data_IF_840046797728
#
_entry.id   IF_840046797728
#
_cell.length_a   1.000
_cell.length_b   1.000
_cell.length_c   1.000
_cell.angle_alpha   90.00
_cell.angle_beta   90.00
_cell.angle_gamma   90.00
#
_symmetry.space_group_name_H-M   'P 1'
#
loop_
_entity.id
_entity.type
_entity.pdbx_description
1 polymer ?
#
# COMPACT_ATOMS: atom_id res chain seq x y z
N UNK A 1 -3.26 -27.51 74.96
CA UNK A 1 -3.72 -26.28 73.66
C UNK A 1 -2.75 -25.24 74.23
N UNK A 2 -1.83 -24.61 73.34
CA UNK A 2 -1.58 -23.39 73.37
C UNK A 2 -2.63 -22.47 73.51
N UNK A 3 -2.99 -21.76 74.19
CA UNK A 3 -4.28 -20.35 74.72
C UNK A 3 -3.77 -19.81 73.73
N UNK A 4 -4.09 -19.37 72.36
CA UNK A 4 -3.91 -17.74 71.76
C UNK A 4 -5.04 -17.20 72.66
N UNK A 5 -4.37 -15.81 72.59
CA UNK A 5 -5.68 -14.55 72.75
C UNK A 5 -5.50 -13.31 71.70
N UNK A 6 -6.67 -13.17 70.75
CA UNK A 6 -6.84 -12.17 69.67
C UNK A 6 -7.49 -10.72 69.90
N UNK A 7 -6.74 -9.86 69.44
CA UNK A 7 -7.50 -8.41 69.87
C UNK A 7 -9.12 -7.85 69.77
N UNK A 8 -8.48 -8.67 67.98
CA UNK A 8 -10.28 -8.24 67.53
C UNK A 8 -11.10 -9.18 66.42
N UNK A 9 -10.43 -10.41 66.80
CA UNK A 9 -11.06 -11.55 66.50
C UNK A 9 -10.71 -11.55 64.40
N UNK A 10 -12.11 -11.56 63.68
CA UNK A 10 -11.37 -11.80 62.59
C UNK A 10 -11.65 -10.90 62.10
N UNK A 11 -11.32 -9.50 62.37
CA UNK A 11 -11.52 -8.23 61.29
C UNK A 11 -10.62 -7.53 60.59
N UNK A 12 -10.45 -7.91 59.31
CA UNK A 12 -9.98 -7.64 58.40
C UNK A 12 -9.69 -5.67 57.88
N UNK A 13 -10.70 -5.02 58.87
CA UNK A 13 -10.88 -3.29 58.65
C UNK A 13 -10.25 -2.68 60.17
N UNK A 14 -10.00 -3.68 60.82
CA UNK A 14 -8.70 -3.07 62.10
C UNK A 14 -7.68 -3.81 62.16
N UNK A 15 -7.08 -2.73 62.95
CA UNK A 15 -5.34 -3.63 63.30
C UNK A 15 -5.30 -4.63 64.47
N UNK A 16 -4.83 -5.69 64.23
CA UNK A 16 -4.83 -6.70 65.25
C UNK A 16 -3.67 -7.41 65.54
N UNK A 17 -4.14 -8.03 66.82
CA UNK A 17 -2.44 -8.92 67.10
C UNK A 17 -3.16 -10.34 67.68
N UNK A 18 -2.29 -11.41 67.60
CA UNK A 18 -2.42 -12.55 68.38
C UNK A 18 -1.34 -12.65 69.47
N UNK A 19 -1.62 -12.79 70.44
CA UNK A 19 -0.55 -13.53 71.30
C UNK A 19 -0.89 -14.78 71.75
N UNK A 20 0.08 -15.44 72.00
CA UNK A 20 0.11 -17.28 72.09
C UNK A 20 0.51 -17.26 74.01
N UNK A 21 -0.35 -17.91 74.49
CA UNK A 21 -0.25 -18.07 75.47
C UNK A 21 1.06 -18.86 75.88
N UNK A 22 2.14 -18.54 77.06
CA UNK A 22 3.55 -18.84 77.69
C UNK A 22 4.51 -18.69 76.13
N UNK A 23 4.20 -18.01 75.15
CA UNK A 23 5.21 -17.18 74.30
C UNK A 23 5.15 -15.88 74.77
N UNK A 24 6.64 -15.67 74.53
CA UNK A 24 6.24 -13.98 74.32
C UNK A 24 6.47 -13.39 72.64
N UNK A 25 5.85 -14.65 71.58
CA UNK A 25 5.89 -13.99 70.28
C UNK A 25 4.12 -13.19 70.27
N UNK A 26 4.37 -12.43 69.77
CA UNK A 26 2.96 -11.38 69.25
C UNK A 26 3.22 -11.23 67.48
N UNK A 27 2.17 -11.92 66.86
CA UNK A 27 2.10 -11.82 65.00
C UNK A 27 0.42 -10.44 65.33
N UNK A 28 1.06 -9.46 64.51
CA UNK A 28 0.23 -8.33 64.16
C UNK A 28 0.08 -8.49 62.75
N UNK A 29 -1.20 -8.01 62.02
CA UNK A 29 -1.53 -8.39 60.71
C UNK A 29 -0.58 -7.11 59.83
N UNK A 30 -0.48 -8.02 58.84
CA UNK A 30 0.06 -6.96 57.64
C UNK A 30 -0.29 -6.82 56.49
N UNK A 31 0.08 -6.02 55.65
CA UNK A 31 -0.24 -5.76 53.92
C UNK A 31 1.13 -6.43 53.43
N UNK A 32 0.73 -7.22 52.31
CA UNK A 32 1.28 -7.74 50.87
C UNK A 32 0.31 -6.92 49.79
N UNK A 33 0.95 -6.38 49.30
CA UNK A 33 0.49 -5.42 48.36
C UNK A 33 -0.96 -5.23 48.42
N UNK A 34 -1.75 -5.39 48.20
CA UNK A 34 -3.63 -5.62 47.97
C UNK A 34 -4.18 -6.64 48.66
N UNK A 35 -3.42 -7.24 49.63
CA UNK A 35 -3.60 -8.41 50.40
C UNK A 35 -3.24 -7.90 51.96
N UNK A 36 -4.45 -8.20 52.75
CA UNK A 36 -4.37 -8.62 54.35
C UNK A 36 -3.59 -10.06 54.74
N UNK A 37 -2.30 -10.18 55.92
CA UNK A 37 -2.38 -11.21 56.21
C UNK A 37 -2.85 -11.28 57.84
N UNK A 38 -4.12 -11.74 57.89
CA UNK A 38 -4.78 -11.42 59.18
C UNK A 38 -4.05 -12.84 60.13
N UNK A 39 -3.54 -12.64 61.01
CA UNK A 39 -3.55 -13.71 62.35
C UNK A 39 -4.50 -13.68 62.90
N UNK A 40 -5.52 -14.73 63.04
CA UNK A 40 -6.73 -14.79 64.57
C UNK A 40 -6.28 -15.85 65.02
N UNK A 41 -7.21 -16.22 65.79
CA UNK A 41 -7.81 -17.17 67.22
C UNK A 41 -8.21 -18.06 66.93
N UNK A 42 -8.08 -19.55 66.81
CA UNK A 42 -9.45 -20.63 66.73
C UNK A 42 -10.08 -20.22 67.52
N UNK A 43 -11.33 -21.10 67.21
CA UNK A 43 -12.50 -21.37 68.51
C UNK A 43 -11.78 -22.81 69.64
N UNK A 44 -10.47 -23.42 68.72
CA UNK A 44 -10.00 -23.97 69.74
C UNK A 44 -8.78 -23.62 70.48
N UNK A 45 -8.18 -22.37 70.03
CA UNK A 45 -7.40 -22.10 70.60
C UNK A 45 -6.26 -21.71 69.99
N UNK A 46 -5.88 -22.09 68.66
CA UNK A 46 -4.90 -22.38 67.91
C UNK A 46 -4.43 -20.95 67.10
N UNK A 47 -3.54 -20.88 66.70
CA UNK A 47 -3.45 -19.52 65.60
C UNK A 47 -3.46 -19.73 63.88
N UNK A 48 -4.03 -18.94 63.68
CA UNK A 48 -4.63 -19.07 62.59
C UNK A 48 -4.31 -17.90 61.31
N UNK A 49 -3.80 -17.78 60.32
CA UNK A 49 -3.47 -17.11 59.03
C UNK A 49 -3.93 -17.35 58.25
N UNK A 50 -4.78 -16.04 58.12
CA UNK A 50 -5.87 -16.20 56.57
C UNK A 50 -4.69 -14.93 55.89
N UNK A 51 -4.99 -15.21 54.10
CA UNK A 51 -4.83 -14.22 52.82
C UNK A 51 -5.72 -13.50 52.42
N UNK A 52 -6.48 -12.77 53.44
CA UNK A 52 -7.48 -12.05 52.60
C UNK A 52 -7.63 -11.21 51.43
N UNK A 53 -7.78 -11.18 50.08
CA UNK A 53 -8.25 -9.70 49.63
C UNK A 53 -8.64 -8.45 50.04
N UNK A 54 -8.14 -7.39 49.99
CA UNK A 54 -8.71 -6.20 50.59
C UNK A 54 -9.50 -5.44 49.14
N UNK A 55 -10.48 -5.49 48.99
CA UNK A 55 -11.03 -4.89 47.74
C UNK A 55 -10.67 -3.56 47.24
N UNK A 56 -10.26 -2.81 48.53
CA UNK A 56 -10.13 -1.24 48.41
C UNK A 56 -8.59 -0.92 48.57
N UNK A 57 -7.66 -2.38 48.90
CA UNK A 57 -6.11 -1.76 49.12
C UNK A 57 -6.45 -2.04 50.35
N UNK A 58 -4.84 -2.48 50.94
CA UNK A 58 -4.27 -2.95 52.24
C UNK A 58 -3.67 -1.82 52.83
N UNK A 59 -3.34 -1.15 54.10
CA UNK A 59 -2.64 0.17 54.45
C UNK A 59 -2.23 0.14 55.59
N UNK A 60 -1.46 0.15 56.57
CA UNK A 60 -1.06 -0.08 57.78
C UNK A 60 -1.86 -1.31 58.90
N UNK A 61 -1.66 -2.40 57.75
CA UNK A 61 -1.66 -3.20 58.19
C UNK A 61 -3.46 -3.61 59.05
N UNK A 62 -4.36 -2.92 58.14
CA UNK A 62 -5.42 -3.37 57.32
C UNK A 62 -6.18 -3.61 56.17
N UNK A 63 -7.59 -3.84 55.92
CA UNK A 63 -7.90 -3.56 54.61
C UNK A 63 -8.64 -2.09 54.70
N UNK A 64 -8.74 -1.21 53.73
CA UNK A 64 -9.46 -0.41 53.93
C UNK A 64 -11.20 -0.34 52.87
N UNK A 65 -11.85 0.09 54.15
CA UNK A 65 -13.42 0.75 54.12
C UNK A 65 -13.76 0.86 52.61
N UNK A 66 -12.72 1.66 52.11
CA UNK A 66 -13.14 2.68 50.86
C UNK A 66 -11.96 2.86 49.65
N UNK A 67 -12.15 3.45 48.72
CA UNK A 67 -10.79 2.80 47.97
C UNK A 67 -9.75 4.45 47.48
N UNK A 68 -9.09 4.02 47.65
CA UNK A 68 -7.47 4.81 47.64
C UNK A 68 -7.05 5.08 46.33
N UNK A 69 -6.96 6.47 45.81
CA UNK A 69 -6.02 6.63 44.58
C UNK A 69 -4.73 7.10 44.75
N UNK A 70 -3.69 6.42 44.08
CA UNK A 70 -2.57 6.95 43.79
C UNK A 70 -2.69 8.00 43.02
N UNK A 71 -2.35 9.24 43.36
CA UNK A 71 -1.92 10.35 42.50
C UNK A 71 -0.21 10.93 42.21
N UNK A 72 0.32 10.45 41.05
CA UNK A 72 1.49 11.32 40.67
C UNK A 72 1.18 12.17 40.13
N UNK A 73 1.68 13.41 40.00
CA UNK A 73 2.00 15.15 40.24
C UNK A 73 2.91 15.29 39.29
N UNK A 74 4.07 15.38 38.01
CA UNK A 74 4.70 15.92 37.91
C UNK A 74 4.45 17.70 37.87
N UNK A 75 5.77 18.17 37.77
CA UNK A 75 5.32 19.94 38.00
C UNK A 75 6.00 20.29 36.84
N UNK A 76 6.23 19.60 35.71
CA UNK A 76 6.45 20.10 34.79
C UNK A 76 5.42 19.24 33.46
N UNK A 77 3.78 19.25 33.65
CA UNK A 77 3.26 18.91 32.68
C UNK A 77 2.81 17.56 32.06
N UNK A 78 3.82 16.84 32.49
CA UNK A 78 3.96 15.43 32.21
C UNK A 78 4.32 14.60 30.27
N UNK A 79 5.12 15.58 30.49
CA UNK A 79 6.37 15.88 29.19
C UNK A 79 7.50 15.44 29.75
N UNK A 80 7.73 13.82 29.09
CA UNK A 80 9.08 13.38 29.28
C UNK A 80 10.29 14.77 28.94
N UNK A 81 10.66 15.84 29.30
CA UNK A 81 11.22 16.45 29.16
C UNK A 81 12.85 16.78 30.04
N UNK A 82 13.79 16.23 29.28
CA UNK A 82 15.30 15.42 29.84
C UNK A 82 16.00 17.27 29.67
N UNK A 83 15.51 18.65 29.78
CA UNK A 83 15.74 19.46 29.44
C UNK A 83 15.56 20.69 30.13
N UNK A 84 14.13 20.57 30.65
CA UNK A 84 13.89 21.25 32.03
C UNK A 84 14.64 21.35 33.31
N UNK A 85 14.60 22.33 34.42
CA UNK A 85 15.20 22.03 35.73
C UNK A 85 14.18 21.40 36.40
N UNK A 86 14.48 20.68 36.67
CA UNK A 86 13.63 19.65 37.93
C UNK A 86 12.27 19.37 37.90
N UNK A 87 11.25 18.67 37.60
CA UNK A 87 9.92 18.27 37.81
C UNK A 87 10.18 17.57 39.16
N UNK A 88 9.41 18.04 40.16
CA UNK A 88 8.99 17.46 41.36
C UNK A 88 8.12 16.38 40.99
N UNK A 89 8.26 14.98 40.75
CA UNK A 89 7.15 14.14 40.96
C UNK A 89 6.73 14.39 42.33
N UNK A 90 6.14 14.41 42.46
CA UNK A 90 4.95 13.87 43.85
C UNK A 90 3.93 12.98 43.97
N UNK A 91 4.48 12.21 44.23
CA UNK A 91 3.50 10.67 44.77
C UNK A 91 2.67 10.80 45.99
N UNK A 92 1.55 11.27 46.16
CA UNK A 92 0.45 11.63 47.42
C UNK A 92 -0.37 10.18 47.22
N UNK A 93 -0.74 9.76 48.63
CA UNK A 93 -2.28 8.65 48.71
C UNK A 93 -3.15 9.90 49.59
N UNK A 94 -4.07 9.77 48.91
CA UNK A 94 -5.34 10.71 49.01
C UNK A 94 -6.53 9.68 48.80
N UNK A 95 -7.39 9.74 50.09
CA UNK A 95 -8.77 9.54 49.82
C UNK A 95 -9.63 10.35 49.81
N UNK A 96 -10.16 9.69 48.84
CA UNK A 96 -11.38 10.39 47.97
C UNK A 96 -12.76 11.02 49.02
N UNK A 97 -13.21 10.57 49.92
CA UNK A 97 -14.21 10.52 50.48
C UNK A 97 -14.13 11.42 51.90
N UNK A 98 -13.11 11.23 52.24
CA UNK A 98 -12.47 12.15 53.58
C UNK A 98 -12.10 13.57 53.15
N UNK A 99 -11.04 13.80 51.68
CA UNK A 99 -10.50 15.02 51.52
C UNK A 99 -9.37 14.90 52.08
N UNK A 100 -8.45 13.80 52.28
CA UNK A 100 -7.50 13.82 54.01
C UNK A 100 -6.27 12.64 52.25
N UNK A 101 -4.76 13.59 52.79
CA UNK A 101 -3.58 12.59 52.42
C UNK A 101 -3.74 11.79 53.23
N UNK A 102 -3.30 10.41 53.40
CA UNK A 102 -3.20 9.05 54.55
C UNK A 102 -1.64 9.24 54.37
N UNK A 103 -0.90 9.71 53.91
CA UNK A 103 0.61 9.91 54.05
C UNK A 103 1.19 11.10 53.73
N UNK A 104 2.76 10.91 53.99
CA UNK A 104 3.82 12.50 53.81
C UNK A 104 3.73 12.44 51.57
N UNK A 105 3.99 13.41 51.54
CA UNK A 105 4.73 12.98 49.85
C UNK A 105 5.99 12.70 49.81
N UNK A 106 5.80 11.45 48.99
CA UNK A 106 7.69 10.90 48.54
C UNK A 106 7.55 11.82 47.09
N UNK A 107 8.91 12.84 47.25
CA UNK A 107 9.55 13.33 46.20
C UNK A 107 10.64 12.95 45.64
N UNK A 108 10.23 12.78 44.23
CA UNK A 108 11.81 12.32 43.40
C UNK A 108 12.00 13.60 42.38
N UNK A 109 12.82 13.48 42.52
CA UNK A 109 14.09 14.62 41.56
C UNK A 109 14.90 14.27 40.63
N UNK A 110 14.91 14.90 39.41
CA UNK A 110 15.61 14.81 38.36
C UNK A 110 17.18 15.42 39.50
N UNK A 111 18.44 14.32 38.87
CA UNK A 111 19.63 14.87 38.93
C UNK A 111 20.20 14.35 37.98
N UNK A 112 21.41 14.81 38.02
CA UNK A 112 22.47 14.60 36.99
C UNK A 112 23.37 13.48 37.80
N UNK A 113 23.08 12.14 37.38
CA UNK A 113 24.21 10.78 37.63
C UNK A 113 25.96 11.66 37.74
N UNK A 114 25.95 11.88 36.66
CA UNK A 114 27.16 12.22 35.90
C UNK A 114 27.38 13.19 34.80
N UNK A 115 28.70 13.73 34.19
CA UNK A 115 28.33 15.04 33.66
C UNK A 115 27.79 14.62 31.98
N UNK A 116 27.75 13.43 31.63
CA UNK A 116 26.62 12.87 30.62
C UNK A 116 25.16 11.86 30.62
N UNK A 117 24.97 11.92 32.35
CA UNK A 117 23.74 10.88 32.39
C UNK A 117 22.48 11.75 33.09
N UNK A 118 21.43 11.80 33.26
CA UNK A 118 20.28 12.56 33.69
C UNK A 118 19.51 11.07 34.91
N UNK A 119 19.27 11.32 35.89
CA UNK A 119 18.29 10.08 36.24
C UNK A 119 17.17 10.98 36.11
N UNK A 120 15.80 10.76 35.21
CA UNK A 120 15.31 11.53 35.20
C UNK A 120 13.71 10.79 36.08
N UNK A 121 13.43 11.23 36.68
CA UNK A 121 12.07 11.20 37.23
C UNK A 121 10.52 11.09 36.47
N UNK A 122 9.77 10.47 36.40
CA UNK A 122 8.22 10.20 35.66
C UNK A 122 7.17 9.84 36.49
N UNK A 123 6.19 10.29 35.69
CA UNK A 123 4.87 9.30 36.45
C UNK A 123 4.49 8.67 35.29
N UNK A 124 4.38 7.24 36.09
CA UNK A 124 4.43 5.95 35.03
C UNK A 124 2.85 6.21 35.17
N UNK A 125 2.54 4.88 34.12
CA UNK A 125 1.09 4.57 33.51
C UNK A 125 -0.17 4.39 34.46
N UNK A 126 0.47 3.71 35.94
CA UNK A 126 -0.16 3.38 36.86
C UNK A 126 -0.26 4.52 38.09
N UNK A 127 0.26 5.81 38.00
CA UNK A 127 0.68 7.27 38.67
C UNK A 127 1.16 6.58 40.01
N UNK A 128 2.39 5.87 39.70
CA UNK A 128 3.78 5.45 40.44
C UNK A 128 4.84 6.51 39.62
N UNK A 129 5.46 6.84 40.64
CA UNK A 129 6.96 8.06 40.49
C UNK A 129 7.92 7.17 40.07
N UNK A 130 8.53 7.17 39.06
CA UNK A 130 9.27 5.72 38.61
C UNK A 130 10.92 6.44 37.79
N UNK A 131 11.99 6.05 38.30
CA UNK A 131 13.53 6.48 38.04
C UNK A 131 13.76 5.88 36.34
N UNK A 132 14.19 6.36 35.26
CA UNK A 132 14.93 6.37 34.56
C UNK A 132 16.41 7.30 33.92
N UNK A 133 16.89 5.96 33.60
CA UNK A 133 18.62 6.62 33.20
C UNK A 133 18.41 6.86 31.62
N UNK A 134 18.87 8.51 31.14
CA UNK A 134 18.96 9.08 30.01
C UNK A 134 20.24 9.78 29.95
N UNK A 135 20.92 9.51 28.97
CA UNK A 135 22.06 9.74 28.18
C UNK A 135 21.69 11.27 27.72
N UNK A 136 21.96 12.34 28.12
CA UNK A 136 22.62 13.76 27.83
C UNK A 136 23.85 14.16 26.49
N UNK A 137 23.35 13.71 25.16
CA UNK A 137 24.47 14.25 24.48
C UNK A 137 24.96 15.30 24.40
N UNK A 138 24.95 16.64 24.98
CA UNK A 138 26.27 17.55 25.36
C UNK A 138 26.02 17.65 26.84
N UNK A 139 26.04 16.42 27.55
CA UNK A 139 26.36 16.89 29.12
C UNK A 139 24.97 17.45 29.88
N UNK A 140 25.13 16.70 31.20
CA UNK A 140 24.56 17.00 31.96
C UNK A 140 24.67 18.13 32.91
N UNK A 141 23.97 18.90 33.08
CA UNK A 141 24.13 20.33 34.07
C UNK A 141 22.90 20.84 35.33
N UNK A 142 23.00 21.61 36.59
CA UNK A 142 21.94 21.59 37.02
C UNK A 142 20.92 20.74 36.82
N UNK A 143 20.88 19.62 37.11
CA UNK A 143 19.83 18.49 36.55
C UNK A 143 18.68 18.28 35.37
N UNK A 144 19.74 18.86 34.73
CA UNK A 144 18.93 18.62 33.08
C UNK A 144 20.22 18.72 32.01
N UNK A 145 19.64 18.15 30.77
CA UNK A 145 20.57 17.92 29.26
C UNK A 145 20.56 19.03 29.06
N UNK A 146 22.07 19.27 28.80
CA UNK A 146 22.38 21.06 28.31
C UNK A 146 21.78 21.33 26.81
N UNK A 147 21.33 21.93 26.43
CA UNK A 147 20.99 22.28 24.95
C UNK A 147 22.59 22.57 24.04
N UNK A 148 22.32 21.89 22.74
CA UNK A 148 23.35 22.31 22.42
C UNK A 148 23.63 23.79 21.21
N UNK A 149 24.76 24.53 20.81
CA UNK A 149 24.59 25.46 20.47
C UNK A 149 23.92 25.88 18.87
N UNK A 150 22.86 25.51 19.60
CA UNK A 150 21.83 26.16 18.20
C UNK A 150 20.12 25.17 18.16
N UNK A 151 19.12 26.21 18.05
CA UNK A 151 18.17 25.33 18.47
C UNK A 151 17.67 24.45 17.02
N UNK A 152 17.91 23.09 17.12
CA UNK A 152 17.42 22.27 16.61
C UNK A 152 16.81 21.17 16.68
N UNK A 153 16.02 20.48 15.80
CA UNK A 153 14.96 19.59 16.68
C UNK A 153 15.55 17.96 17.04
N UNK A 154 14.73 17.47 18.08
CA UNK A 154 14.48 16.89 18.63
C UNK A 154 15.52 15.52 17.69
N UNK A 155 16.39 14.21 18.15
CA UNK A 155 16.53 13.06 17.56
C UNK A 155 14.82 12.41 17.67
N UNK A 156 14.27 12.40 15.99
CA UNK A 156 13.49 11.72 15.73
C UNK A 156 13.25 10.67 15.12
N UNK A 157 12.70 9.50 14.83
CA UNK A 157 12.84 8.51 14.71
C UNK A 157 12.32 8.78 12.93
N UNK A 158 13.22 8.08 12.13
CA UNK A 158 13.38 8.41 10.48
C UNK A 158 12.95 6.78 9.67
N UNK A 159 12.12 6.82 8.89
CA UNK A 159 11.39 6.42 8.38
C UNK A 159 11.86 6.08 6.52
N UNK A 160 12.70 5.89 6.02
CA UNK A 160 12.95 6.16 4.29
C UNK A 160 11.94 5.77 3.29
N UNK A 161 10.88 5.16 3.51
CA UNK A 161 9.81 5.01 2.70
C UNK A 161 8.46 5.27 2.90
N UNK A 162 8.12 5.98 4.72
CA UNK A 162 7.10 6.99 4.72
C UNK A 162 5.83 6.42 5.29
N UNK A 163 6.86 4.92 6.33
CA UNK A 163 5.91 4.35 7.42
C UNK A 163 6.05 2.68 7.22
N UNK A 164 4.79 2.60 7.00
CA UNK A 164 4.38 0.76 6.36
C UNK A 164 4.42 0.52 5.26
N UNK A 165 5.34 0.58 4.15
CA UNK A 165 5.11 0.42 2.89
C UNK A 165 5.95 -0.63 2.03
N UNK A 166 5.27 -1.80 2.15
CA UNK A 166 5.83 -3.57 1.94
C UNK A 166 6.20 -3.15 0.44
N UNK A 167 6.13 -2.17 -0.54
CA UNK A 167 6.38 -2.26 -2.05
C UNK A 167 7.60 -1.35 -2.27
N UNK A 168 8.25 -0.46 -1.45
CA UNK A 168 9.10 0.31 -1.20
C UNK A 168 10.64 -0.44 -0.36
N UNK A 169 11.22 -0.31 -0.69
CA UNK A 169 12.78 -0.89 -0.08
C UNK A 169 12.97 0.17 0.97
N UNK A 170 12.38 0.43 2.47
CA UNK A 170 12.80 1.40 3.36
C UNK A 170 13.79 0.66 4.30
N UNK A 171 14.24 1.92 5.29
CA UNK A 171 14.76 2.10 6.81
C UNK A 171 14.83 2.33 7.64
N UNK A 172 14.60 2.14 8.79
CA UNK A 172 14.72 2.81 9.74
C UNK A 172 15.89 3.27 10.46
N UNK A 173 15.63 4.32 10.94
CA UNK A 173 16.73 4.61 12.24
C UNK A 173 15.84 5.57 13.02
N UNK A 174 15.67 4.42 14.47
CA UNK A 174 15.13 5.39 15.78
C UNK A 174 16.29 6.59 16.12
N UNK A 175 15.56 7.35 17.12
CA UNK A 175 15.85 8.43 17.84
C UNK A 175 17.21 8.39 18.18
N UNK A 176 17.58 7.61 18.97
CA UNK A 176 18.82 7.09 20.00
C UNK A 176 19.96 6.12 19.58
N UNK A 177 19.51 5.81 18.53
CA UNK A 177 20.44 4.59 17.85
C UNK A 177 21.14 4.97 16.48
N UNK A 178 22.69 4.82 16.43
CA UNK A 178 23.30 4.47 15.35
C UNK A 178 23.25 3.73 14.22
N UNK A 179 22.41 2.29 15.08
CA UNK A 179 22.21 1.21 13.84
C UNK A 179 21.15 1.65 12.85
N UNK A 180 21.29 1.34 12.09
CA UNK A 180 19.53 1.33 10.51
C UNK A 180 19.34 -0.34 10.43
N UNK A 181 18.21 0.10 10.09
CA UNK A 181 17.84 -1.40 10.29
C UNK A 181 16.75 -1.12 9.06
N UNK A 182 16.92 -2.29 7.96
CA UNK A 182 16.44 -2.31 6.82
C UNK A 182 15.35 -3.62 6.22
N UNK A 183 14.51 -2.97 5.58
CA UNK A 183 13.31 -4.13 5.21
C UNK A 183 14.32 -5.26 5.17
N UNK A 184 13.47 -6.33 4.71
CA UNK A 184 14.25 -7.89 4.54
C UNK A 184 13.07 -8.69 4.22
N UNK A 185 13.35 -9.37 3.20
CA UNK A 185 12.68 -10.64 2.48
C UNK A 185 12.81 -11.59 3.57
N UNK A 186 11.90 -12.13 4.83
CA UNK A 186 11.53 -13.16 5.84
C UNK A 186 12.00 -14.71 4.90
N UNK A 187 10.64 -14.49 3.61
CA UNK A 187 11.10 -15.48 2.77
C UNK A 187 10.26 -15.10 1.61
N UNK A 188 10.43 -15.99 0.21
CA UNK A 188 9.91 -15.75 -0.66
C UNK A 188 8.62 -15.00 -0.91
N UNK A 189 7.94 -15.18 -0.01
CA UNK A 189 6.40 -14.49 -0.01
C UNK A 189 6.26 -13.86 1.01
N UNK A 190 7.30 -13.29 2.07
CA UNK A 190 6.73 -12.75 3.00
C UNK A 190 7.72 -11.54 3.62
N UNK A 191 7.78 -10.20 3.74
CA UNK A 191 8.52 -8.80 3.98
C UNK A 191 8.30 -9.07 5.40
N UNK A 192 9.06 -8.44 6.29
CA UNK A 192 10.20 -7.86 7.66
C UNK A 192 10.10 -6.65 7.23
N UNK A 193 9.07 -5.46 7.51
CA UNK A 193 8.97 -4.23 7.10
C UNK A 193 9.24 -3.30 8.67
N UNK A 194 10.48 -2.89 8.43
CA UNK A 194 10.72 -1.44 9.78
C UNK A 194 10.05 -0.69 9.31
N UNK A 195 9.73 0.07 10.82
CA UNK A 195 8.77 1.55 10.86
C UNK A 195 8.58 1.83 12.19
N UNK A 196 8.69 2.95 11.64
CA UNK A 196 8.66 4.39 13.23
C UNK A 196 7.49 3.92 14.07
N UNK A 197 7.39 3.46 15.12
CA UNK A 197 6.12 3.23 15.68
C UNK A 197 5.34 4.61 16.40
N UNK A 198 6.23 5.64 16.69
CA UNK A 198 6.32 6.80 16.96
C UNK A 198 7.69 8.01 16.84
N UNK A 199 7.65 8.82 17.13
CA UNK A 199 8.98 9.86 16.87
C UNK A 199 10.16 9.69 17.43
N UNK A 200 10.01 8.33 17.87
CA UNK A 200 11.61 7.80 19.00
C UNK A 200 11.96 6.44 18.86
N UNK A 201 10.62 5.27 18.69
CA UNK A 201 10.91 4.44 18.65
C UNK A 201 10.49 3.61 17.08
N UNK A 202 11.29 2.84 16.82
CA UNK A 202 11.00 1.68 15.71
C UNK A 202 10.77 0.39 16.02
N UNK A 203 10.02 -0.53 15.55
CA UNK A 203 9.52 -1.91 15.61
C UNK A 203 9.38 -2.15 14.03
N UNK A 204 8.60 -3.57 13.82
CA UNK A 204 8.69 -3.64 12.83
C UNK A 204 7.50 -4.93 12.65
N UNK A 205 7.22 -5.59 11.75
CA UNK A 205 6.26 -6.06 11.40
C UNK A 205 6.37 -7.04 10.18
N UNK A 206 5.63 -8.43 10.03
CA UNK A 206 5.70 -9.34 9.19
C UNK A 206 4.53 -9.27 7.99
N UNK A 207 4.13 -9.11 6.63
CA UNK A 207 3.59 -9.31 5.79
C UNK A 207 3.35 -10.12 4.86
N UNK A 208 2.30 -10.77 4.35
CA UNK A 208 2.75 -11.84 3.21
C UNK A 208 2.21 -11.25 1.60
N UNK A 209 3.93 -11.36 0.95
CA UNK A 209 3.60 -10.22 -0.21
C UNK A 209 2.55 -11.10 -1.72
N UNK A 210 1.94 -10.67 -2.21
CA UNK A 210 0.76 -11.35 -3.43
C UNK A 210 1.95 -12.18 -4.04
N UNK A 211 2.71 -11.16 -4.37
CA UNK A 211 3.29 -11.56 -6.00
C UNK A 211 4.71 -11.89 -5.59
N UNK A 212 5.35 -12.37 -4.11
CA UNK A 212 6.27 -12.84 -3.79
C UNK A 212 7.25 -11.83 -3.33
N UNK A 213 8.08 -11.37 -2.32
CA UNK A 213 8.94 -10.47 -1.69
C UNK A 213 10.23 -10.53 -2.70
N UNK A 214 10.85 -9.62 -2.94
CA UNK A 214 12.47 -9.79 -3.82
C UNK A 214 13.12 -8.44 -3.24
N UNK A 215 14.65 -8.47 -2.50
CA UNK A 215 15.16 -7.47 -2.34
C UNK A 215 14.67 -6.62 -1.20
N UNK A 216 13.91 -7.02 -0.27
CA UNK A 216 13.49 -6.14 0.69
C UNK A 216 12.00 -5.12 0.28
N UNK A 217 11.75 -5.73 -0.73
CA UNK A 217 9.95 -5.27 -1.18
C UNK A 217 9.13 -6.42 -1.62
N UNK A 218 7.68 -5.79 -1.62
CA UNK A 218 6.77 -6.83 -2.31
C UNK A 218 6.78 -6.85 -3.82
N UNK A 219 6.66 -7.72 -4.52
CA UNK A 219 6.32 -7.48 -5.67
C UNK A 219 5.25 -7.19 -6.33
N UNK A 220 5.46 -6.30 -7.11
CA UNK A 220 4.49 -5.56 -8.23
C UNK A 220 3.63 -6.57 -8.68
N UNK A 221 2.23 -6.60 -9.37
CA UNK A 221 1.32 -7.59 -9.79
C UNK A 221 2.15 -7.28 -11.41
N UNK A 222 2.06 -8.82 -11.58
CA UNK A 222 2.30 -8.82 -13.48
C UNK A 222 1.42 -7.39 -13.81
N UNK A 223 2.46 -6.68 -15.24
CA UNK A 223 0.96 -5.95 -15.66
C UNK A 223 0.14 -6.79 -16.67
N UNK A 224 -0.79 -6.50 -16.71
CA UNK A 224 -1.77 -7.29 -17.95
C UNK A 224 -1.48 -6.90 -19.27
N UNK A 225 -1.02 -8.24 -19.92
CA UNK A 225 -0.76 -7.99 -21.21
C UNK A 225 -1.62 -7.70 -21.79
N UNK A 226 -1.41 -6.51 -22.42
CA UNK A 226 -2.32 -5.70 -23.26
C UNK A 226 -2.27 -6.62 -24.96
N UNK A 227 -3.39 -7.01 -24.61
CA UNK A 227 -4.06 -7.72 -26.03
C UNK A 227 -4.46 -6.94 -27.03
N UNK A 228 -4.23 -7.15 -28.51
CA UNK A 228 -4.74 -6.63 -29.57
C UNK A 228 -6.20 -6.27 -29.29
N UNK A 229 -6.88 -5.14 -29.48
CA UNK A 229 -8.34 -5.03 -29.80
C UNK A 229 -8.92 -5.06 -31.12
N UNK A 230 -10.05 -5.25 -31.61
CA UNK A 230 -10.69 -5.06 -32.88
C UNK A 230 -11.95 -4.72 -32.71
N UNK A 231 -12.21 -3.83 -33.12
CA UNK A 231 -13.76 -3.29 -33.06
C UNK A 231 -14.93 -3.60 -34.22
N UNK A 232 -14.03 -4.45 -35.26
CA UNK A 232 -14.87 -4.79 -36.20
C UNK A 232 -14.76 -6.18 -37.37
N UNK A 233 -13.31 -6.38 -36.27
CA UNK A 233 -13.14 -7.67 -36.40
C UNK A 233 -12.25 -8.51 -37.17
N UNK A 234 -11.31 -7.73 -37.34
CA UNK A 234 -10.01 -8.45 -37.90
C UNK A 234 -10.37 -7.54 -39.59
N UNK A 235 -9.64 -8.15 -40.67
CA UNK A 235 -9.78 -7.57 -42.26
C UNK A 235 -11.21 -7.22 -42.34
N UNK A 236 -11.72 -5.95 -42.01
CA UNK A 236 -13.12 -5.40 -42.65
C UNK A 236 -13.37 -4.03 -42.89
N UNK A 237 -13.05 -4.24 -44.04
CA UNK A 237 -12.82 -2.96 -44.94
C UNK A 237 -14.71 -1.97 -45.13
N UNK A 238 -15.75 -2.94 -45.03
CA UNK A 238 -17.03 -2.66 -45.08
C UNK A 238 -17.47 -1.67 -43.34
N UNK A 239 -16.73 -1.51 -42.39
CA UNK A 239 -17.40 -1.55 -41.45
C UNK A 239 -15.89 -0.48 -40.74
N UNK A 240 -15.83 0.89 -40.07
CA UNK A 240 -15.51 1.78 -39.20
C UNK A 240 -14.50 1.01 -38.30
N UNK A 241 -13.56 0.41 -38.45
CA UNK A 241 -12.71 -0.68 -37.24
C UNK A 241 -12.20 0.52 -36.28
N UNK A 242 -12.27 0.51 -34.92
CA UNK A 242 -10.68 0.89 -34.31
C UNK A 242 -10.08 -0.36 -33.84
N UNK A 243 -8.55 -0.42 -34.18
CA UNK A 243 -7.85 -1.40 -33.44
C UNK A 243 -6.75 -0.73 -32.47
N UNK A 244 -6.35 -1.63 -31.23
CA UNK A 244 -6.01 -1.04 -30.22
C UNK A 244 -4.96 -1.83 -29.22
N UNK A 245 -3.24 -1.51 -29.47
CA UNK A 245 -2.67 -2.65 -29.34
C UNK A 245 -1.60 -1.24 -28.11
N UNK A 246 -0.19 -1.82 -27.80
CA UNK A 246 0.25 -1.19 -26.67
C UNK A 246 0.94 -0.30 -27.22
N UNK A 247 0.61 0.11 -28.31
CA UNK A 247 1.57 1.38 -28.89
C UNK A 247 0.09 2.34 -29.27
N UNK A 248 -1.04 2.67 -29.13
CA UNK A 248 -2.39 3.61 -28.88
C UNK A 248 -3.53 2.61 -30.16
N UNK A 249 -3.81 3.59 -30.14
CA UNK A 249 -5.24 3.19 -31.40
C UNK A 249 -5.09 3.73 -32.69
N UNK A 250 -5.67 2.87 -33.66
CA UNK A 250 -5.41 2.74 -35.01
C UNK A 250 -6.75 2.62 -35.25
N UNK A 251 -7.16 4.00 -36.40
CA UNK A 251 -9.01 3.91 -36.76
C UNK A 251 -8.39 4.08 -38.13
N UNK A 252 -9.50 3.05 -38.91
CA UNK A 252 -9.49 2.94 -40.70
C UNK A 252 -9.71 4.41 -41.01
N UNK A 253 -8.65 3.92 -42.37
CA UNK A 253 -8.50 5.83 -42.88
C UNK A 253 -8.32 6.28 -44.35
N UNK A 254 -9.00 6.71 -44.63
CA UNK A 254 -8.83 7.37 -46.24
C UNK A 254 -7.45 7.68 -46.51
N UNK A 255 -6.81 7.08 -47.70
CA UNK A 255 -5.30 7.45 -48.06
C UNK A 255 -5.89 7.91 -49.86
N UNK A 256 -5.33 9.07 -49.76
CA UNK A 256 -5.48 9.83 -51.22
C UNK A 256 -3.65 9.25 -51.75
N UNK A 257 -3.50 8.13 -52.63
CA UNK A 257 -2.50 7.67 -53.15
C UNK A 257 -2.17 8.59 -54.21
N UNK A 258 -0.82 8.82 -54.55
CA UNK A 258 -0.02 9.87 -55.53
C UNK A 258 -0.50 9.40 -56.67
N UNK A 259 -1.30 8.37 -57.42
CA UNK A 259 -2.03 8.42 -58.80
C UNK A 259 -3.18 9.18 -58.62
N UNK A 260 -3.30 9.89 -57.83
CA UNK A 260 -5.14 10.36 -57.81
C UNK A 260 -5.75 9.70 -56.66
N UNK A 261 -5.76 7.83 -56.98
CA UNK A 261 -6.62 7.43 -56.34
C UNK A 261 -7.01 7.16 -55.19
N UNK A 262 -8.12 6.82 -54.49
CA UNK A 262 -8.58 6.47 -52.84
C UNK A 262 -8.04 5.27 -52.56
N UNK A 263 -7.70 4.66 -51.54
CA UNK A 263 -7.72 3.67 -50.67
C UNK A 263 -8.07 3.85 -49.22
N UNK A 264 -9.08 2.93 -48.56
CA UNK A 264 -8.97 2.69 -47.25
C UNK A 264 -7.89 1.77 -46.84
N UNK A 265 -7.25 1.93 -45.90
CA UNK A 265 -6.16 1.75 -45.09
C UNK A 265 -6.89 1.44 -43.62
N UNK A 266 -6.77 0.13 -43.61
CA UNK A 266 -7.76 -1.03 -42.66
C UNK A 266 -6.65 -1.28 -41.57
N UNK A 267 -6.84 -1.27 -40.26
CA UNK A 267 -6.18 -1.90 -39.27
C UNK A 267 -6.85 -2.79 -38.47
N UNK A 268 -5.88 -3.68 -38.35
CA UNK A 268 -6.51 -5.34 -37.35
C UNK A 268 -5.88 -6.14 -36.78
N UNK A 269 -6.06 -6.84 -35.86
CA UNK A 269 -5.05 -7.70 -35.03
C UNK A 269 -4.16 -8.27 -35.73
N UNK A 270 -2.76 -8.81 -35.03
CA UNK A 270 -1.92 -9.93 -35.86
C UNK A 270 -1.11 -10.40 -34.51
N UNK A 271 -1.57 -11.30 -33.52
CA UNK A 271 -1.42 -11.43 -32.53
C UNK A 271 -1.60 -10.24 -31.52
N UNK A 272 -0.31 -10.08 -30.64
CA UNK A 272 -1.13 -8.55 -29.70
C UNK A 272 -0.35 -7.10 -30.19
N UNK A 273 -0.11 -7.14 -31.68
CA UNK A 273 0.27 -6.09 -32.40
C UNK A 273 -0.61 -5.73 -33.52
N UNK A 274 -1.27 -4.29 -33.60
CA UNK A 274 -1.86 -3.65 -34.71
C UNK A 274 -1.10 -3.18 -35.58
N UNK A 275 -1.68 -4.17 -36.99
CA UNK A 275 -1.15 -3.97 -38.46
C UNK A 275 -1.84 -3.31 -39.46
N UNK A 276 -1.59 -3.09 -40.54
CA UNK A 276 -2.76 -2.60 -41.56
C UNK A 276 -2.32 -3.10 -42.98
N UNK A 277 -3.04 -2.59 -43.55
CA UNK A 277 -3.24 -3.52 -44.69
C UNK A 277 -4.30 -2.03 -46.01
N UNK A 278 -4.03 -1.93 -47.10
CA UNK A 278 -4.64 -1.00 -48.24
C UNK A 278 -5.62 -1.97 -48.99
N UNK A 279 -7.00 -1.40 -49.99
CA UNK A 279 -7.65 -1.40 -50.46
C UNK A 279 -8.34 -0.26 -50.98
N UNK A 280 -8.14 -0.83 -52.15
CA UNK A 280 -8.24 0.77 -53.53
C UNK A 280 -9.75 0.48 -53.26
N UNK A 281 -10.22 1.81 -53.35
CA UNK A 281 -11.70 2.05 -53.37
C UNK A 281 -12.17 2.98 -54.85
N UNK A 282 -13.20 2.35 -55.50
CA UNK A 282 -13.40 2.64 -56.90
C UNK A 282 -14.25 3.95 -56.75
N UNK A 283 -14.59 4.02 -56.15
CA UNK A 283 -16.18 5.10 -55.73
C UNK A 283 -15.43 6.22 -55.01
N UNK A 284 -14.02 6.16 -54.62
CA UNK A 284 -13.48 6.95 -53.49
C UNK A 284 -13.66 6.50 -51.90
N UNK A 285 -13.35 7.06 -51.13
CA UNK A 285 -13.28 6.68 -49.83
C UNK A 285 -13.76 7.99 -48.77
N UNK A 286 -14.67 7.42 -47.87
CA UNK A 286 -15.13 8.45 -46.92
C UNK A 286 -15.22 7.55 -45.52
N UNK A 287 -14.36 8.29 -44.62
CA UNK A 287 -14.42 8.13 -43.32
C UNK A 287 -13.96 6.69 -42.92
N UNK A 288 -12.86 6.71 -43.57
CA UNK A 288 -11.74 4.90 -43.19
C UNK A 288 -12.71 3.94 -44.25
N UNK A 289 -13.59 4.41 -45.20
CA UNK A 289 -14.38 2.74 -45.68
C UNK A 289 -14.48 3.48 -47.43
N UNK A 290 -14.33 2.07 -48.02
CA UNK A 290 -14.73 2.50 -49.19
C UNK A 290 -16.26 2.91 -48.94
N UNK A 291 -16.49 3.78 -50.44
CA UNK A 291 -17.91 4.91 -50.82
C UNK A 291 -19.15 3.11 -51.42
N UNK A 292 -19.98 2.94 -50.27
CA UNK A 292 -20.58 1.43 -51.63
C UNK A 292 -20.74 2.04 -52.92
N UNK A 293 -20.86 1.09 -54.17
CA UNK A 293 -21.12 1.16 -55.62
C UNK A 293 -21.57 -0.31 -56.42
N UNK A 294 -22.30 0.18 -57.21
CA UNK A 294 -23.01 -0.75 -57.91
C UNK A 294 -21.70 -0.99 -58.93
N UNK A 295 -21.21 -2.14 -59.40
CA UNK A 295 -20.28 -1.69 -60.30
C UNK A 295 -20.57 -1.30 -61.79
N UNK A 296 -19.84 -0.67 -62.11
CA UNK A 296 -19.54 -0.08 -63.63
C UNK A 296 -19.11 -0.55 -64.17
N UNK A 297 -19.06 -0.56 -65.93
CA UNK A 297 -17.73 -0.87 -66.67
C UNK A 297 -18.13 0.26 -67.94
N UNK A 298 -16.92 0.97 -68.25
CA UNK A 298 -16.89 1.96 -69.14
C UNK A 298 -17.59 1.52 -70.77
N UNK A 299 -16.92 0.00 -71.16
CA UNK A 299 -17.48 -0.68 -71.82
C UNK A 299 -18.33 -1.92 -72.50
N UNK A 300 -18.74 -2.22 -71.42
CA UNK A 300 -19.85 -3.52 -70.76
C UNK A 300 -18.95 -4.60 -71.60
N UNK A 301 -17.84 -5.02 -71.02
CA UNK A 301 -16.89 -5.79 -71.23
C UNK A 301 -16.55 -6.23 -73.26
N UNK A 302 -16.24 -4.98 -73.63
CA UNK A 302 -16.22 -4.97 -75.26
C UNK A 302 -14.67 -4.94 -75.75
N UNK A 303 -14.38 -6.19 -76.19
CA UNK A 303 -12.80 -6.71 -76.28
C UNK A 303 -11.61 -6.16 -76.85
N UNK A 304 -12.83 -5.41 -77.98
CA UNK A 304 -12.31 -4.27 -78.81
C UNK A 304 -12.28 -2.73 -78.76
N UNK A 305 -12.99 -2.18 -77.72
CA UNK A 305 -12.97 -1.30 -76.69
C UNK A 305 -12.09 -1.26 -75.15
N UNK A 306 -10.80 -0.10 -75.01
CA UNK A 306 -10.41 -0.23 -73.93
C UNK A 306 -11.04 0.64 -72.85
N UNK A 307 -11.40 -0.69 -71.43
CA UNK A 307 -12.44 -0.13 -70.43
C UNK A 307 -11.82 -0.52 -69.07
N UNK A 308 -12.68 0.29 -68.35
CA UNK A 308 -12.20 0.17 -66.99
C UNK A 308 -13.31 0.18 -66.21
N UNK A 309 -13.32 -1.48 -65.42
CA UNK A 309 -14.54 -1.23 -64.00
C UNK A 309 -14.15 -1.08 -63.05
N UNK A 310 -14.99 -0.14 -62.54
CA UNK A 310 -15.25 0.28 -60.79
C UNK A 310 -16.49 -1.07 -60.19
N UNK A 311 -15.48 -1.13 -59.60
CA UNK A 311 -16.14 -1.93 -58.28
C UNK A 311 -16.38 -1.18 -56.52
N UNK A 312 -16.91 -1.07 -55.83
CA UNK A 312 -16.13 -0.58 -54.18
C UNK A 312 -15.59 -0.77 -53.58
N UNK A 313 -14.30 -1.79 -54.39
CA UNK A 313 -12.92 -2.42 -54.03
C UNK A 313 -11.98 -2.57 -54.69
N UNK A 314 -11.95 -2.18 -55.84
CA UNK A 314 -11.18 -2.05 -57.03
C UNK A 314 -11.56 -0.74 -58.30
N UNK A 315 -10.59 -0.60 -58.93
CA UNK A 315 -10.49 0.01 -60.22
C UNK A 315 -9.81 -0.67 -61.14
N UNK A 316 -10.39 -1.36 -61.68
CA UNK A 316 -9.72 -2.55 -63.27
C UNK A 316 -9.42 -1.76 -64.38
N UNK A 317 -8.62 -1.90 -65.02
CA UNK A 317 -8.57 -1.47 -66.60
C UNK A 317 -7.98 -2.40 -67.22
N UNK A 318 -8.69 -2.42 -68.87
CA UNK A 318 -8.59 -3.61 -69.57
C UNK A 318 -6.49 -3.75 -69.96
N UNK A 319 -5.90 -4.45 -69.93
CA UNK A 319 -4.54 -4.59 -70.44
C UNK A 319 -4.30 -5.75 -71.22
N UNK A 320 -3.16 -5.65 -71.92
CA UNK A 320 -2.38 -6.33 -73.02
C UNK A 320 -1.63 -6.99 -71.95
N UNK A 321 -1.53 -8.78 -71.94
CA UNK A 321 -0.40 -9.37 -71.87
C UNK A 321 -0.05 -9.96 -73.16
N UNK A 322 0.88 -9.56 -74.22
CA UNK A 322 1.78 -9.84 -75.43
C UNK A 322 0.27 -10.05 -76.10
N UNK A 323 -0.70 -10.94 -76.61
CA UNK A 323 -1.51 -11.30 -77.65
C UNK A 323 -3.16 -11.58 -77.06
N UNK A 324 -2.71 -11.14 -75.74
CA UNK A 324 -4.46 -11.51 -74.41
C UNK A 324 -4.14 -9.93 -73.94
N UNK A 325 -5.61 -10.23 -74.03
CA UNK A 325 -6.32 -9.50 -73.37
C UNK A 325 -7.25 -9.60 -72.08
N UNK A 326 -6.49 -8.99 -71.00
CA UNK A 326 -7.13 -9.25 -69.80
C UNK A 326 -8.25 -8.34 -70.03
N UNK A 327 -9.90 -8.75 -69.80
CA UNK A 327 -11.08 -8.02 -70.02
C UNK A 327 -11.43 -7.65 -68.66
N UNK A 328 -11.69 -6.88 -67.80
CA UNK A 328 -12.69 -6.76 -66.78
C UNK A 328 -13.85 -5.99 -66.81
N UNK A 329 -14.79 -7.07 -66.38
CA UNK A 329 -16.19 -6.32 -66.82
C UNK A 329 -16.79 -6.58 -65.25
N UNK A 330 -17.74 -6.01 -65.26
CA UNK A 330 -19.02 -6.49 -64.13
C UNK A 330 -20.12 -7.72 -64.35
N UNK A 331 -20.30 -8.85 -65.56
CA UNK A 331 -20.67 -9.85 -65.76
C UNK A 331 -19.53 -10.72 -66.74
N UNK A 332 -18.51 -11.54 -66.17
CA UNK A 332 -18.09 -12.04 -64.81
C UNK A 332 -17.53 -10.37 -63.94
N UNK A 333 -17.49 -10.79 -62.55
CA UNK A 333 -17.04 -9.49 -62.06
C UNK A 333 -15.46 -9.75 -61.77
N UNK A 334 -14.87 -10.76 -62.77
CA UNK A 334 -13.36 -10.71 -62.67
C UNK A 334 -12.85 -11.32 -63.83
N UNK A 335 -11.28 -10.61 -63.92
CA UNK A 335 -11.42 -10.45 -65.23
C UNK A 335 -11.10 -11.65 -65.98
N UNK A 336 -11.45 -11.48 -67.48
CA UNK A 336 -11.04 -13.14 -68.29
C UNK A 336 -10.20 -12.36 -69.06
N UNK A 337 -9.60 -13.39 -69.48
CA UNK A 337 -8.36 -13.28 -70.83
C UNK A 337 -9.37 -13.99 -71.67
N UNK A 338 -8.93 -13.02 -72.84
CA UNK A 338 -9.59 -13.24 -74.34
C UNK A 338 -8.32 -13.07 -75.38
N UNK A 339 -8.35 -14.18 -75.99
CA UNK A 339 -7.05 -14.53 -77.08
C UNK A 339 -7.50 -12.93 -78.41
N UNK A 340 -6.88 -12.36 -78.25
CA UNK A 340 -7.01 -11.03 -79.62
C UNK A 340 -6.63 -11.37 -81.04
N UNK A 341 -7.60 -11.55 -82.31
CA UNK A 341 -7.23 -12.54 -83.45
C UNK A 341 -6.36 -11.55 -83.87
N UNK A 342 -5.95 -10.26 -83.58
CA UNK A 342 -5.05 -9.59 -84.46
C UNK A 342 -3.95 -8.84 -83.99
N UNK A 343 -4.05 -9.34 -82.63
CA UNK A 343 -3.21 -8.90 -81.46
C UNK A 343 -3.87 -7.77 -80.25
N UNK A 344 -3.13 -7.21 -79.44
CA UNK A 344 -4.09 -6.63 -78.46
C UNK A 344 -2.85 -5.68 -78.37
N UNK A 345 -3.32 -4.34 -78.24
CA UNK A 345 -2.94 -2.79 -78.03
C UNK A 345 -3.81 -2.11 -77.07
N UNK A 346 -2.52 -1.40 -76.06
CA UNK A 346 -3.70 -0.62 -75.21
C UNK A 346 -4.58 -0.95 -74.50
N UNK A 347 -4.89 -2.13 -74.24
CA UNK A 347 -5.96 -2.70 -73.43
C UNK A 347 -7.46 -2.49 -74.63
N UNK A 348 -7.04 -2.96 -75.97
CA UNK A 348 -8.23 -3.76 -76.13
C UNK A 348 -7.60 -4.54 -77.69
N UNK A 349 -8.31 -5.34 -78.30
CA UNK A 349 -8.43 -6.15 -79.65
C UNK A 349 -8.36 -5.65 -80.89
N UNK A 350 -7.07 -4.83 -81.70
CA UNK A 350 -7.25 -4.61 -83.14
C UNK A 350 -8.12 -5.37 -84.15
N UNK A 351 -9.10 -4.24 -84.22
CA UNK A 351 -9.87 -4.55 -85.15
C UNK A 351 -9.54 -5.30 -86.67
N UNK A 352 -9.94 -6.39 -87.09
CA UNK A 352 -9.72 -6.69 -88.86
C UNK A 352 -10.17 -5.48 -89.57
N UNK A 353 -8.31 -5.01 -90.63
CA UNK A 353 -8.62 -4.10 -91.69
C UNK A 353 -9.68 -4.45 -92.72
N UNK A 354 -10.32 -3.96 -92.94
CA UNK A 354 -11.11 -4.18 -93.95
C UNK A 354 -10.45 -3.90 -95.27
N UNK A 355 -10.37 -4.62 -96.47
CA UNK A 355 -9.85 -4.89 -97.18
C UNK A 355 -10.13 -3.64 -98.67
N UNK A 356 -10.20 -2.79 -98.18
CA UNK A 356 -10.51 -1.55 -99.31
C UNK A 356 -9.71 -2.16 -100.41
N UNK A 357 -10.97 -2.97 -101.21
CA UNK A 357 -10.57 -3.17 -102.30
C UNK A 357 -10.21 -1.89 -103.61
N UNK A 358 -8.90 -1.64 -103.93
CA UNK A 358 -8.84 -0.68 -104.85
C UNK A 358 -9.47 -0.83 -105.96
N UNK A 359 -10.09 -0.39 -107.03
CA UNK A 359 -10.64 -0.18 -108.77
C UNK A 359 -9.83 -0.27 -109.03
#
# INVERSE_FOLDING_TARGET
PSVCTDSDGIDYYSVGTVKISGNSTVFTDYCIGLHLIEYSCSAQGSLVTTNYGCHNGCLNSQCLTQEVTKKCSDSDNNTANSYNVGGLNRLEIYEKATNKYLMSPVINQDFCVDGTWLNESICGQNNWALTTLYACPYGCQQNACLVGPGNVSQPTCTDSDGGVNYNVKGSLKAANTAVEKIDFCIDTRSIGEYYCENNYNGTWLRYDCPNGCENGACKAAPAPVLTCTDTDGGFNFDVLGTTTDASGNYTDTCVLNANGTYSSNEYYCNGNIAISTGVKCGFGCQNGLCIPGNCTDSDNGNYYVKGTKLSTRSVDTDACYGNYLYEYSCDPPYGNSYQCPNGCQDGACKAAQSNSTIS
#
